data_IF_401296655535
#
_entry.id   IF_401296655535
#
_cell.length_a   1.000
_cell.length_b   1.000
_cell.length_c   1.000
_cell.angle_alpha   90.00
_cell.angle_beta   90.00
_cell.angle_gamma   90.00
#
_symmetry.space_group_name_H-M   'P 1'
#
loop_
_entity.id
_entity.type
_entity.pdbx_description
1 polymer ?
#
# COMPACT_ATOMS: atom_id res chain seq x y z
N UNK A 1 -28.28 25.44 -23.07
CA UNK A 1 -26.54 25.03 -22.60
C UNK A 1 -26.58 23.74 -21.75
N UNK A 2 -26.04 22.34 -22.10
CA UNK A 2 -25.95 21.49 -21.09
C UNK A 2 -24.94 21.71 -20.26
N UNK A 3 -25.65 21.73 -18.57
CA UNK A 3 -24.62 22.36 -17.55
C UNK A 3 -23.59 21.57 -17.60
N UNK A 4 -23.34 20.10 -17.85
CA UNK A 4 -22.20 18.88 -17.82
C UNK A 4 -20.95 19.09 -18.53
N UNK A 5 -20.59 20.10 -19.62
CA UNK A 5 -20.05 20.65 -20.52
C UNK A 5 -18.94 21.19 -20.04
N UNK A 6 -17.60 20.70 -20.68
CA UNK A 6 -16.45 22.08 -20.57
C UNK A 6 -16.23 22.84 -22.06
N UNK A 7 -16.00 23.59 -22.33
CA UNK A 7 -16.37 24.60 -23.23
C UNK A 7 -14.39 24.73 -23.52
N UNK A 8 -13.78 24.13 -24.76
CA UNK A 8 -12.48 24.77 -24.48
C UNK A 8 -12.51 25.78 -26.07
N UNK A 9 -11.71 26.70 -25.77
CA UNK A 9 -11.21 27.52 -26.76
C UNK A 9 -9.92 27.50 -27.12
N UNK A 10 -9.19 26.40 -28.66
CA UNK A 10 -7.86 26.78 -28.91
C UNK A 10 -7.49 27.97 -29.83
N UNK A 11 -6.82 28.77 -29.29
CA UNK A 11 -6.27 30.14 -29.35
C UNK A 11 -5.21 29.36 -30.75
N UNK A 12 -4.82 28.57 -31.26
CA UNK A 12 -3.87 28.25 -32.26
C UNK A 12 -4.74 28.17 -33.56
N UNK A 13 -6.03 27.72 -33.26
CA UNK A 13 -6.41 27.45 -34.37
C UNK A 13 -8.15 28.05 -34.26
N UNK A 14 -8.67 29.07 -33.20
CA UNK A 14 -9.71 29.55 -33.01
C UNK A 14 -11.20 28.81 -33.22
N UNK A 15 -10.64 26.74 -33.16
CA UNK A 15 -11.93 26.41 -32.95
C UNK A 15 -12.54 26.65 -31.31
N UNK A 16 -13.67 25.84 -31.67
CA UNK A 16 -14.18 25.69 -30.10
C UNK A 16 -14.80 24.30 -29.53
N UNK A 17 -14.41 24.13 -28.78
CA UNK A 17 -14.79 22.12 -28.55
C UNK A 17 -15.61 22.02 -27.19
N UNK A 18 -16.63 21.24 -27.30
CA UNK A 18 -17.11 20.80 -25.97
C UNK A 18 -16.92 19.39 -25.73
N UNK A 19 -16.39 18.98 -24.51
CA UNK A 19 -16.39 17.74 -23.84
C UNK A 19 -17.46 17.85 -22.73
N UNK A 20 -17.89 16.48 -22.72
CA UNK A 20 -18.72 16.01 -21.68
C UNK A 20 -18.18 16.22 -19.99
N UNK A 21 -18.91 16.76 -19.06
CA UNK A 21 -18.37 16.22 -17.66
C UNK A 21 -19.15 15.36 -17.38
N UNK A 22 -18.41 13.71 -16.42
CA UNK A 22 -18.96 13.27 -16.22
C UNK A 22 -18.24 12.70 -14.79
N UNK A 23 -18.97 13.04 -13.29
CA UNK A 23 -18.31 12.67 -12.08
C UNK A 23 -17.41 13.50 -12.07
N UNK A 24 -17.63 14.60 -11.96
CA UNK A 24 -16.58 15.90 -12.22
C UNK A 24 -15.01 15.79 -12.75
N UNK A 25 -14.86 14.68 -13.68
CA UNK A 25 -13.77 14.33 -14.54
C UNK A 25 -14.22 14.78 -16.22
N UNK A 26 -13.22 14.66 -16.93
CA UNK A 26 -13.18 14.46 -18.72
C UNK A 26 -12.59 13.25 -18.91
N UNK A 27 -12.99 12.80 -20.15
CA UNK A 27 -12.26 11.76 -20.47
C UNK A 27 -10.94 12.19 -21.18
N UNK A 28 -9.68 11.96 -20.99
CA UNK A 28 -8.24 12.62 -21.68
C UNK A 28 -8.30 12.46 -23.24
N UNK A 29 -9.24 11.39 -23.79
CA UNK A 29 -9.38 10.93 -24.74
C UNK A 29 -9.75 12.10 -25.63
N UNK A 30 -10.98 12.45 -25.10
CA UNK A 30 -11.87 13.70 -25.88
C UNK A 30 -10.93 14.94 -26.05
N UNK A 31 -9.70 14.94 -25.14
CA UNK A 31 -8.72 16.02 -26.01
C UNK A 31 -8.21 15.76 -27.23
N UNK A 32 -8.52 14.36 -27.97
CA UNK A 32 -7.37 14.34 -28.92
C UNK A 32 -8.14 14.39 -30.37
N UNK A 33 -9.45 15.32 -30.28
CA UNK A 33 -9.95 15.69 -31.57
C UNK A 33 -8.94 17.16 -31.83
N UNK A 34 -8.50 17.98 -30.67
CA UNK A 34 -8.13 19.39 -30.64
C UNK A 34 -6.38 19.12 -31.13
N UNK A 35 -6.80 19.72 -32.55
CA UNK A 35 -5.75 19.38 -33.67
C UNK A 35 -5.17 20.97 -34.13
N UNK A 36 -3.86 21.16 -34.37
CA UNK A 36 -3.52 22.20 -35.04
C UNK A 36 -3.71 22.18 -36.22
N UNK A 37 -3.62 20.57 -37.14
CA UNK A 37 -3.46 20.22 -38.45
C UNK A 37 -3.94 18.72 -38.58
N UNK A 38 -4.17 18.40 -39.94
CA UNK A 38 -4.83 16.85 -40.40
C UNK A 38 -3.65 16.12 -39.78
N UNK A 39 -2.09 16.19 -39.76
CA UNK A 39 -1.17 15.13 -39.24
C UNK A 39 -0.93 15.39 -37.56
N UNK A 40 -1.74 16.35 -36.96
CA UNK A 40 -1.27 16.15 -35.08
C UNK A 40 -2.23 15.15 -35.13
N UNK A 41 -1.61 14.27 -34.11
CA UNK A 41 -2.26 13.16 -33.15
C UNK A 41 -3.49 13.84 -32.29
N UNK A 42 -3.21 14.97 -31.62
CA UNK A 42 -4.24 15.37 -31.10
C UNK A 42 -3.92 15.91 -29.44
N UNK A 43 -4.32 17.26 -28.85
CA UNK A 43 -3.78 17.22 -27.56
C UNK A 43 -3.63 15.89 -26.78
N UNK A 44 -2.68 16.40 -25.89
CA UNK A 44 -2.98 15.23 -25.13
C UNK A 44 -2.70 15.33 -23.78
N UNK A 45 -3.01 15.03 -22.36
CA UNK A 45 -2.68 15.80 -21.16
C UNK A 45 -0.86 15.16 -20.83
N UNK A 46 -0.42 16.31 -20.08
CA UNK A 46 0.62 15.87 -19.51
C UNK A 46 0.53 16.10 -17.85
N UNK A 47 1.05 15.03 -17.04
CA UNK A 47 0.57 15.03 -15.69
C UNK A 47 1.46 14.31 -15.20
N UNK A 48 2.67 14.67 -14.77
CA UNK A 48 3.56 13.44 -13.84
C UNK A 48 2.94 13.08 -12.65
N UNK A 49 3.11 11.47 -12.04
CA UNK A 49 2.76 11.25 -11.51
C UNK A 49 1.56 11.47 -11.28
N UNK A 50 0.44 11.07 -11.80
CA UNK A 50 -0.66 11.52 -11.98
C UNK A 50 -1.43 12.18 -10.86
N UNK A 51 -1.19 13.21 -10.83
CA UNK A 51 -1.30 14.56 -9.77
C UNK A 51 -2.81 14.83 -9.60
N UNK A 52 -3.53 14.79 -10.71
CA UNK A 52 -4.83 15.31 -11.43
C UNK A 52 -5.08 14.19 -12.24
N UNK A 53 -5.45 13.10 -12.15
CA UNK A 53 -5.57 12.15 -13.31
C UNK A 53 -6.28 11.07 -12.78
N UNK A 54 -7.52 11.05 -12.60
CA UNK A 54 -8.16 9.64 -12.01
C UNK A 54 -7.74 8.65 -12.91
N UNK A 55 -7.61 7.30 -12.28
CA UNK A 55 -7.18 6.50 -13.37
C UNK A 55 -8.10 5.30 -13.53
N UNK A 56 -8.90 5.27 -12.44
CA UNK A 56 -10.33 4.25 -13.01
C UNK A 56 -11.22 4.86 -12.09
N UNK A 57 -12.65 3.84 -12.39
CA UNK A 57 -13.56 4.24 -10.99
C UNK A 57 -13.65 3.31 -10.84
N UNK A 58 -13.61 3.37 -9.27
CA UNK A 58 -13.77 2.18 -8.01
C UNK A 58 -15.30 2.40 -6.93
N UNK A 59 -15.52 1.27 -6.73
CA UNK A 59 -16.42 1.16 -5.67
C UNK A 59 -15.83 0.99 -4.69
N UNK A 60 -14.60 0.61 -4.63
CA UNK A 60 -14.02 -0.26 -2.88
C UNK A 60 -14.11 0.45 -1.65
N UNK A 61 -12.96 1.91 -2.59
CA UNK A 61 -12.42 2.78 -0.69
C UNK A 61 -13.20 4.58 -2.03
N UNK A 62 -13.70 4.86 -0.27
CA UNK A 62 -13.76 6.53 -0.91
C UNK A 62 -12.86 7.01 0.03
N UNK A 63 -11.93 8.01 0.04
CA UNK A 63 -11.56 8.69 0.41
C UNK A 63 -11.65 10.28 0.41
N UNK A 64 -11.66 10.94 1.60
CA UNK A 64 -11.95 12.42 1.63
C UNK A 64 -10.83 13.28 2.64
N UNK A 65 -9.74 13.62 1.99
CA UNK A 65 -8.65 13.95 2.76
C UNK A 65 -8.76 15.35 3.33
N UNK A 66 -9.75 16.17 2.75
CA UNK A 66 -10.09 17.53 3.51
C UNK A 66 -10.75 17.43 4.48
N UNK A 67 -11.56 16.75 4.31
CA UNK A 67 -12.63 16.22 5.04
C UNK A 67 -11.63 15.06 6.72
N UNK A 68 -11.07 14.17 6.44
CA UNK A 68 -10.46 13.31 6.95
C UNK A 68 -11.53 11.90 7.05
N UNK A 69 -12.26 12.26 5.73
CA UNK A 69 -12.70 10.42 5.91
C UNK A 69 -12.33 9.21 4.81
N UNK A 70 -12.71 8.12 5.57
CA UNK A 70 -11.79 7.27 4.87
C UNK A 70 -13.21 6.36 4.89
N UNK A 71 -13.65 5.30 3.87
CA UNK A 71 -14.58 4.45 3.86
C UNK A 71 -14.29 3.30 3.30
N UNK A 72 -14.83 1.95 3.58
CA UNK A 72 -14.49 0.95 2.69
C UNK A 72 -15.72 0.32 2.28
N UNK A 73 -16.21 0.69 0.99
CA UNK A 73 -18.02 0.09 0.78
C UNK A 73 -18.72 0.60 1.04
N UNK A 74 -18.50 2.34 1.30
CA UNK A 74 -19.33 3.64 1.94
C UNK A 74 -19.49 2.97 3.62
N UNK A 75 -18.58 1.89 4.59
CA UNK A 75 -18.61 2.24 5.96
C UNK A 75 -17.27 2.56 6.59
N UNK A 76 -17.51 3.74 7.49
CA UNK A 76 -16.62 4.57 8.35
C UNK A 76 -15.39 3.48 8.62
N UNK A 77 -14.07 3.72 8.53
CA UNK A 77 -13.19 3.07 8.80
C UNK A 77 -13.53 2.83 10.62
N UNK A 78 -13.85 3.81 11.23
CA UNK A 78 -13.58 3.79 12.34
C UNK A 78 -14.90 2.34 13.41
N UNK A 79 -15.87 2.00 12.57
CA UNK A 79 -16.88 1.48 13.09
C UNK A 79 -16.67 -0.20 12.47
N UNK A 80 -15.66 -0.37 11.69
CA UNK A 80 -15.16 -1.31 10.91
C UNK A 80 -13.92 -1.71 12.15
N UNK A 81 -13.21 -1.06 12.38
CA UNK A 81 -12.46 -0.95 13.16
C UNK A 81 -12.43 -1.28 14.76
N UNK A 82 -13.56 -0.80 15.46
CA UNK A 82 -14.60 -1.07 16.17
C UNK A 82 -14.74 -2.42 16.41
N UNK A 83 -15.64 -2.64 15.26
CA UNK A 83 -16.78 -4.09 15.60
C UNK A 83 -16.46 -5.30 14.51
N UNK A 84 -15.70 -4.72 13.31
CA UNK A 84 -15.37 -6.11 12.74
C UNK A 84 -13.65 -6.87 13.34
N UNK A 85 -13.66 -8.18 12.59
CA UNK A 85 -12.81 -8.96 12.07
C UNK A 85 -11.42 -8.38 11.24
N UNK A 86 -10.20 -8.71 10.93
CA UNK A 86 -9.87 -8.61 9.90
C UNK A 86 -10.64 -9.51 8.59
N UNK A 87 -11.08 -10.40 8.59
CA UNK A 87 -11.20 -11.40 7.96
C UNK A 87 -12.99 -10.77 7.27
N UNK A 88 -13.54 -10.55 8.38
CA UNK A 88 -14.88 -10.12 7.98
C UNK A 88 -14.54 -8.02 6.81
N UNK A 89 -13.33 -7.59 7.08
CA UNK A 89 -13.59 -6.39 6.33
C UNK A 89 -12.83 -7.08 4.98
N UNK A 90 -12.06 -7.87 4.97
CA UNK A 90 -11.65 -8.35 3.38
C UNK A 90 -12.22 -9.15 2.89
N UNK A 91 -13.18 -10.04 3.45
CA UNK A 91 -14.71 -10.12 2.66
C UNK A 91 -15.28 -9.03 1.73
N UNK A 92 -15.69 -7.90 3.09
CA UNK A 92 -16.39 -6.69 2.41
C UNK A 92 -15.64 -5.98 1.24
N UNK A 93 -14.13 -6.25 1.38
CA UNK A 93 -12.99 -5.27 0.13
C UNK A 93 -13.76 -6.32 -1.03
N UNK A 94 -13.82 -7.46 -0.76
CA UNK A 94 -13.44 -8.33 -1.97
C UNK A 94 -14.92 -8.56 -2.82
N UNK A 95 -15.98 -8.79 -1.86
CA UNK A 95 -17.36 -9.08 -2.44
C UNK A 95 -18.37 -7.72 -2.13
N UNK A 96 -17.96 -7.02 -1.79
CA UNK A 96 -18.59 -5.41 -1.73
C UNK A 96 -19.49 -5.19 -0.60
N UNK A 97 -20.42 -6.29 0.02
CA UNK A 97 -21.05 -6.23 1.32
C UNK A 97 -20.34 -7.17 2.67
N UNK A 98 -20.86 -6.54 3.53
CA UNK A 98 -20.07 -7.69 4.76
C UNK A 98 -21.46 -8.75 5.05
N UNK A 99 -20.57 -9.76 5.31
CA UNK A 99 -20.90 -11.42 5.58
C UNK A 99 -22.25 -11.34 6.63
N UNK A 100 -23.27 -12.35 6.30
CA UNK A 100 -23.33 -13.16 7.53
C UNK A 100 -22.50 -13.99 8.24
N UNK A 101 -23.29 -14.17 9.15
CA UNK A 101 -22.45 -15.34 10.16
C UNK A 101 -21.96 -16.79 9.35
N UNK A 102 -22.99 -17.21 8.73
CA UNK A 102 -22.54 -18.18 7.48
C UNK A 102 -21.73 -18.49 6.72
N UNK A 103 -21.56 -17.40 6.49
CA UNK A 103 -20.72 -16.84 4.83
C UNK A 103 -19.29 -16.84 6.01
N UNK A 104 -19.10 -15.56 6.72
CA UNK A 104 -18.22 -15.54 7.53
C UNK A 104 -17.32 -16.77 7.88
N UNK A 105 -17.80 -17.84 8.40
CA UNK A 105 -17.68 -19.31 8.98
C UNK A 105 -17.25 -19.71 7.91
N UNK A 106 -17.77 -19.77 6.59
CA UNK A 106 -17.76 -20.33 5.62
C UNK A 106 -15.95 -19.46 5.04
N UNK A 107 -16.09 -18.25 4.74
CA UNK A 107 -15.15 -17.57 4.41
C UNK A 107 -13.61 -18.27 5.29
N UNK A 108 -13.72 -17.95 6.63
CA UNK A 108 -12.76 -18.60 7.71
C UNK A 108 -12.37 -19.74 7.26
N UNK A 109 -13.03 -20.43 7.23
CA UNK A 109 -12.59 -22.12 7.26
C UNK A 109 -11.71 -21.93 5.44
N UNK A 110 -12.46 -21.48 4.42
CA UNK A 110 -12.27 -21.59 2.95
C UNK A 110 -10.36 -21.13 3.49
N UNK A 111 -10.48 -19.50 3.92
CA UNK A 111 -9.02 -19.15 4.17
C UNK A 111 -7.88 -20.11 4.81
N UNK A 112 -8.47 -20.99 5.78
CA UNK A 112 -7.80 -21.25 6.90
C UNK A 112 -7.46 -22.46 6.13
N UNK A 113 -7.57 -23.17 5.71
CA UNK A 113 -7.51 -24.34 4.40
C UNK A 113 -6.76 -24.20 3.25
N UNK A 114 -5.90 -22.60 3.10
CA UNK A 114 -4.96 -22.42 2.35
C UNK A 114 -4.61 -21.78 2.69
N UNK A 115 -3.69 -21.59 4.09
CA UNK A 115 -2.63 -21.15 4.74
C UNK A 115 -1.52 -22.05 4.77
N UNK A 116 -1.34 -23.27 4.57
CA UNK A 116 0.02 -23.73 4.29
C UNK A 116 0.71 -23.28 2.57
N UNK A 117 1.74 -23.36 2.95
CA UNK A 117 2.64 -23.29 1.95
C UNK A 117 3.35 -24.47 1.46
N UNK A 118 3.67 -25.25 0.14
CA UNK A 118 3.87 -26.49 -0.93
C UNK A 118 5.75 -26.34 0.07
N UNK A 119 5.58 -27.86 0.48
CA UNK A 119 7.48 -27.70 1.15
C UNK A 119 8.59 -26.93 0.42
N UNK A 120 8.39 -27.47 -1.05
CA UNK A 120 9.84 -26.30 -2.15
C UNK A 120 9.55 -25.44 -2.20
N UNK A 121 8.86 -24.35 -1.63
CA UNK A 121 9.12 -23.00 -1.09
C UNK A 121 9.93 -22.61 -0.03
N UNK A 122 9.59 -23.79 1.06
CA UNK A 122 10.48 -23.22 2.15
C UNK A 122 11.48 -23.64 1.69
N UNK A 123 12.28 -24.38 0.66
CA UNK A 123 13.80 -24.62 0.36
C UNK A 123 14.05 -24.21 -0.81
N UNK A 124 13.02 -23.13 -1.63
CA UNK A 124 13.25 -21.93 -2.44
C UNK A 124 13.66 -20.58 -1.68
N UNK A 125 12.64 -20.52 0.08
CA UNK A 125 13.34 -19.78 1.46
C UNK A 125 14.41 -19.58 1.90
N UNK A 126 14.88 -20.73 2.12
CA UNK A 126 16.58 -21.27 2.59
C UNK A 126 17.45 -20.95 1.54
N UNK A 127 17.33 -20.40 0.47
CA UNK A 127 18.37 -19.79 -0.54
C UNK A 127 18.53 -18.44 -0.18
N UNK A 128 18.16 -17.61 0.61
CA UNK A 128 18.20 -16.40 1.02
C UNK A 128 19.04 -16.00 2.04
N UNK A 129 19.97 -15.55 1.56
CA UNK A 129 20.72 -14.98 2.82
C UNK A 129 20.27 -14.75 4.18
N UNK A 130 21.33 -15.33 5.27
CA UNK A 130 20.36 -14.98 6.46
C UNK A 130 19.97 -13.51 7.17
N UNK A 131 20.62 -12.68 6.75
CA UNK A 131 20.11 -11.26 6.76
C UNK A 131 19.46 -10.94 6.05
N UNK A 132 19.03 -11.16 4.83
CA UNK A 132 18.10 -10.66 4.10
C UNK A 132 16.43 -10.11 4.44
N UNK A 133 16.54 -8.94 3.83
CA UNK A 133 15.22 -7.96 4.37
C UNK A 133 14.25 -8.78 4.05
N UNK A 134 13.29 -8.90 5.02
CA UNK A 134 12.03 -9.36 5.14
C UNK A 134 11.56 -9.28 4.05
N UNK A 135 11.36 -7.95 3.79
CA UNK A 135 10.02 -7.32 2.25
C UNK A 135 10.88 -8.01 1.02
N UNK A 136 12.37 -8.02 0.85
CA UNK A 136 13.10 -9.07 -0.42
C UNK A 136 12.60 -10.30 -0.33
N UNK A 137 12.59 -11.05 0.88
CA UNK A 137 11.92 -12.73 0.86
C UNK A 137 10.53 -12.36 0.45
N UNK A 138 9.79 -11.95 1.11
CA UNK A 138 8.43 -11.80 0.76
C UNK A 138 8.14 -11.57 -0.48
N UNK A 139 8.43 -10.25 -1.09
CA UNK A 139 8.40 -10.29 -2.64
C UNK A 139 8.68 -11.38 -3.61
N UNK A 140 9.89 -11.79 -3.76
CA UNK A 140 10.32 -12.85 -4.18
C UNK A 140 9.63 -14.35 -3.82
N UNK A 141 9.56 -14.68 -2.98
CA UNK A 141 8.66 -15.54 -2.89
C UNK A 141 7.39 -15.50 -3.16
N UNK A 142 6.68 -14.82 -2.88
CA UNK A 142 5.02 -14.63 -3.91
C UNK A 142 5.44 -14.55 -5.02
N UNK A 143 6.25 -13.91 -5.83
CA UNK A 143 6.32 -14.11 -7.39
C UNK A 143 6.81 -15.35 -7.50
N UNK A 144 7.85 -16.40 -6.96
CA UNK A 144 7.63 -17.99 -7.20
C UNK A 144 6.17 -18.71 -6.80
N UNK A 145 5.58 -18.30 -5.90
CA UNK A 145 4.28 -18.57 -5.65
C UNK A 145 3.48 -18.87 -7.22
N UNK A 146 3.69 -17.98 -8.36
CA UNK A 146 3.13 -18.13 -9.53
C UNK A 146 3.01 -19.13 -10.07
N UNK A 147 4.61 -19.87 -9.85
CA UNK A 147 5.06 -21.25 -10.83
C UNK A 147 4.22 -22.56 -9.94
N UNK A 148 4.09 -22.40 -8.76
CA UNK A 148 3.43 -23.70 -7.76
C UNK A 148 1.96 -23.66 -8.18
N UNK A 149 1.37 -22.11 -8.42
CA UNK A 149 0.15 -22.14 -9.15
C UNK A 149 -0.22 -21.92 -10.21
N UNK A 150 -0.21 -22.85 -10.94
CA UNK A 150 0.13 -22.81 -13.08
C UNK A 150 -1.77 -22.23 -12.94
N UNK A 151 -2.60 -22.56 -12.42
CA UNK A 151 -3.91 -22.37 -13.00
C UNK A 151 -3.99 -21.02 -12.86
N UNK A 152 -3.80 -19.86 -11.69
CA UNK A 152 -3.31 -18.76 -11.62
C UNK A 152 -3.24 -17.52 -12.74
N UNK A 153 -2.98 -18.26 -13.76
CA UNK A 153 -2.79 -17.52 -15.16
C UNK A 153 -4.59 -17.47 -15.33
N UNK A 154 -5.56 -18.54 -15.28
CA UNK A 154 -6.86 -18.10 -15.85
C UNK A 154 -7.77 -17.43 -15.21
N UNK A 155 -7.63 -15.65 -15.09
CA UNK A 155 -8.04 -14.93 -14.93
C UNK A 155 -9.07 -14.05 -15.58
N UNK A 156 -9.34 -14.74 -16.46
CA UNK A 156 -10.83 -14.46 -16.96
C UNK A 156 -12.01 -15.78 -16.60
N UNK A 157 -11.69 -17.12 -15.74
CA UNK A 157 -12.60 -17.39 -15.13
C UNK A 157 -12.68 -17.06 -13.90
N UNK A 158 -14.30 -16.44 -13.68
CA UNK A 158 -14.08 -16.37 -11.73
C UNK A 158 -14.10 -17.31 -10.93
N UNK A 159 -13.82 -18.65 -11.12
CA UNK A 159 -13.82 -19.18 -9.95
C UNK A 159 -11.86 -19.30 -9.49
N UNK A 160 -11.31 -19.55 -10.87
CA UNK A 160 -9.28 -18.83 -10.36
C UNK A 160 -10.01 -18.05 -10.34
N UNK A 161 -10.30 -16.81 -10.14
CA UNK A 161 -10.18 -15.69 -9.26
C UNK A 161 -10.51 -15.75 -7.79
N UNK A 162 -11.38 -16.30 -7.59
CA UNK A 162 -12.06 -16.22 -6.51
C UNK A 162 -10.69 -17.46 -5.47
N UNK A 163 -10.08 -18.70 -6.22
CA UNK A 163 -9.37 -19.30 -5.28
C UNK A 163 -8.02 -18.71 -5.82
N UNK A 164 -7.98 -17.88 -6.18
CA UNK A 164 -6.21 -17.60 -5.98
C UNK A 164 -6.28 -16.40 -5.11
N UNK A 165 -7.67 -15.42 -5.21
CA UNK A 165 -7.83 -14.27 -3.65
C UNK A 165 -7.68 -15.40 -2.44
N UNK A 166 -8.02 -16.42 -2.20
CA UNK A 166 -8.38 -17.52 -1.01
C UNK A 166 -6.82 -17.23 -0.59
N UNK A 167 -6.32 -18.19 -1.83
CA UNK A 167 -4.48 -18.26 -1.33
C UNK A 167 -4.17 -17.58 -1.25
N UNK A 168 -4.10 -16.21 -1.77
CA UNK A 168 -2.89 -14.79 -1.71
C UNK A 168 -3.36 -14.55 -0.03
N UNK A 169 -4.66 -14.58 0.17
CA UNK A 169 -5.39 -13.61 1.90
C UNK A 169 -4.46 -14.88 2.46
N UNK A 170 -4.74 -16.37 2.73
CA UNK A 170 -4.13 -17.34 3.76
C UNK A 170 -3.01 -17.31 3.63
N UNK A 171 -1.78 -17.29 2.67
CA UNK A 171 -0.31 -17.38 2.81
C UNK A 171 -0.03 -16.87 2.85
N UNK A 172 -0.24 -15.19 2.56
CA UNK A 172 0.57 -13.90 2.73
C UNK A 172 1.62 -13.97 4.35
N UNK A 173 0.55 -14.38 5.47
CA UNK A 173 0.72 -14.64 6.71
C UNK A 173 1.58 -15.39 7.21
N UNK A 174 1.76 -16.64 6.36
CA UNK A 174 2.84 -17.83 6.79
C UNK A 174 4.44 -17.41 5.64
N UNK A 175 3.96 -16.98 4.53
CA UNK A 175 5.58 -16.44 4.03
C UNK A 175 5.88 -15.26 4.69
N UNK A 176 5.16 -14.16 5.45
CA UNK A 176 5.60 -13.22 6.27
C UNK A 176 6.61 -13.91 7.37
N UNK A 177 5.72 -14.59 7.94
CA UNK A 177 6.13 -15.37 9.40
C UNK A 177 7.13 -16.16 9.48
N UNK A 178 7.66 -16.79 8.02
CA UNK A 178 8.69 -17.50 7.43
C UNK A 178 9.88 -16.47 7.05
N UNK A 179 9.52 -15.61 6.65
CA UNK A 179 10.76 -14.35 6.43
C UNK A 179 10.99 -14.15 7.43
N UNK A 180 10.45 -13.61 8.59
CA UNK A 180 10.92 -13.43 9.76
C UNK A 180 11.57 -14.46 10.72
N UNK A 181 10.67 -15.51 10.66
CA UNK A 181 11.98 -16.67 11.65
C UNK A 181 13.05 -17.04 10.56
N UNK A 182 13.26 -17.34 8.88
CA UNK A 182 14.41 -17.16 8.32
C UNK A 182 15.87 -15.82 8.68
N UNK A 183 15.33 -14.93 8.90
CA UNK A 183 15.92 -13.95 9.48
C UNK A 183 16.44 -14.18 10.85
N UNK A 184 15.75 -14.53 11.86
CA UNK A 184 16.53 -15.21 12.84
C UNK A 184 16.91 -16.15 12.95
N UNK A 185 17.00 -17.11 12.09
CA UNK A 185 17.82 -18.45 12.46
C UNK A 185 16.59 -19.61 12.30
N UNK A 186 15.62 -18.92 12.94
CA UNK A 186 14.05 -20.21 14.03
C UNK A 186 13.98 -20.96 12.89
N UNK A 187 13.31 -22.12 13.49
CA UNK A 187 12.89 -23.27 12.48
C UNK A 187 11.04 -22.53 12.22
N UNK A 188 10.70 -22.72 11.03
CA UNK A 188 9.53 -22.23 11.03
C UNK A 188 8.11 -22.79 11.87
N UNK A 189 7.19 -22.52 11.94
CA UNK A 189 6.19 -22.85 12.75
C UNK A 189 5.06 -22.70 11.57
N UNK A 190 4.36 -23.85 11.61
CA UNK A 190 2.96 -24.31 10.74
C UNK A 190 1.81 -23.44 11.63
N UNK A 191 1.04 -22.78 10.45
CA UNK A 191 -0.21 -22.75 10.52
C UNK A 191 -0.82 -23.12 11.56
N UNK A 192 -1.61 -23.31 12.44
CA UNK A 192 -2.81 -24.07 13.68
C UNK A 192 -4.23 -23.44 12.57
N UNK A 193 -4.84 -24.07 12.30
CA UNK A 193 -6.40 -24.02 12.02
C UNK A 193 -7.59 -23.89 13.30
N UNK A 194 -6.85 -23.93 14.27
CA UNK A 194 -7.98 -23.78 15.34
C UNK A 194 -7.73 -22.26 15.77
N UNK A 195 -6.79 -21.51 15.59
CA UNK A 195 -6.34 -19.78 15.88
C UNK A 195 -7.03 -18.91 15.01
N UNK A 196 -7.68 -18.08 15.56
CA UNK A 196 -7.83 -17.42 14.47
C UNK A 196 -7.25 -16.15 13.62
N UNK A 197 -7.03 -15.79 12.45
CA UNK A 197 -5.95 -14.90 11.87
C UNK A 197 -4.87 -14.24 12.33
N UNK A 198 -5.11 -13.35 13.26
CA UNK A 198 -4.23 -12.62 13.93
C UNK A 198 -3.67 -13.67 14.84
N UNK A 199 -4.19 -14.21 15.99
CA UNK A 199 -3.83 -15.28 16.58
C UNK A 199 -2.70 -16.13 16.23
N UNK A 200 -3.01 -17.13 15.21
CA UNK A 200 -2.21 -17.72 13.83
C UNK A 200 -1.17 -16.99 13.20
N UNK A 201 -1.20 -15.73 12.71
CA UNK A 201 0.27 -15.18 12.76
C UNK A 201 1.30 -14.93 13.66
N UNK A 202 0.38 -14.86 14.84
CA UNK A 202 1.15 -14.86 15.98
C UNK A 202 2.01 -16.23 16.63
N UNK A 203 1.08 -16.88 16.41
CA UNK A 203 1.75 -18.49 16.80
C UNK A 203 2.73 -18.59 15.81
N UNK A 204 2.59 -18.22 14.41
CA UNK A 204 3.76 -19.13 13.36
C UNK A 204 4.69 -17.80 13.68
N UNK A 205 5.06 -16.74 14.27
CA UNK A 205 5.60 -15.86 14.75
C UNK A 205 6.93 -16.54 16.07
N UNK A 206 5.74 -16.81 17.06
CA UNK A 206 6.63 -16.60 18.65
C UNK A 206 6.63 -18.05 18.92
N UNK A 207 5.69 -18.65 18.65
CA UNK A 207 5.74 -20.17 19.04
C UNK A 207 7.06 -20.91 18.95
N UNK A 208 7.79 -21.08 20.31
CA UNK A 208 8.86 -21.56 20.72
C UNK A 208 8.47 -22.90 20.65
N UNK A 209 9.22 -23.64 21.97
CA UNK A 209 9.30 -25.41 21.68
C UNK A 209 7.69 -25.56 22.81
N UNK A 210 7.27 -24.46 23.29
CA UNK A 210 5.43 -24.93 23.88
C UNK A 210 4.63 -25.87 22.99
N UNK A 211 4.11 -27.05 23.34
CA UNK A 211 2.63 -27.61 22.23
C UNK A 211 1.73 -26.84 21.95
N UNK A 212 1.50 -25.86 22.14
CA UNK A 212 0.62 -25.22 22.05
C UNK A 212 0.89 -23.15 22.23
N UNK A 213 0.90 -22.92 21.22
CA UNK A 213 1.11 -21.22 21.56
C UNK A 213 -0.84 -20.59 22.13
N UNK A 214 -0.62 -19.86 22.69
CA UNK A 214 -1.37 -18.87 23.57
C UNK A 214 -1.14 -17.69 23.59
N UNK A 215 -1.88 -17.07 22.82
CA UNK A 215 -1.91 -15.85 22.26
C UNK A 215 -2.71 -14.32 23.04
N UNK A 216 -1.53 -13.88 23.33
CA UNK A 216 -2.56 -12.83 24.47
C UNK A 216 -4.19 -12.08 23.51
N UNK A 217 -4.84 -11.41 24.04
CA UNK A 217 -6.15 -11.36 23.21
C UNK A 217 -5.95 -9.81 22.88
N UNK A 218 -5.09 -9.34 23.82
CA UNK A 218 -5.40 -8.05 23.60
C UNK A 218 -4.48 -7.48 22.57
N UNK A 219 -3.26 -8.32 22.69
CA UNK A 219 -1.85 -8.50 21.39
C UNK A 219 -2.97 -8.59 20.02
N UNK A 220 -3.89 -9.77 20.44
CA UNK A 220 -4.00 -10.46 19.10
C UNK A 220 -5.38 -9.11 18.39
N UNK A 221 -5.65 -8.40 19.36
CA UNK A 221 -7.14 -7.34 18.94
C UNK A 221 -5.98 -6.32 18.34
N UNK A 222 -5.03 -6.01 19.12
CA UNK A 222 -4.51 -4.69 18.71
C UNK A 222 -3.96 -5.17 17.02
N UNK A 223 -3.27 -6.32 16.92
CA UNK A 223 -2.90 -6.66 15.45
C UNK A 223 -4.26 -6.64 14.59
N UNK A 224 -5.22 -7.00 14.99
CA UNK A 224 -6.48 -7.05 14.07
C UNK A 224 -7.12 -5.88 13.34
N UNK A 225 -7.13 -4.72 14.82
CA UNK A 225 -7.43 -3.37 14.50
C UNK A 225 -6.20 -2.85 13.37
N UNK A 226 -4.86 -2.98 13.72
CA UNK A 226 -3.87 -2.48 12.89
C UNK A 226 -4.18 -3.18 11.53
N UNK A 227 -4.73 -4.31 11.25
CA UNK A 227 -4.48 -4.89 9.85
C UNK A 227 -5.72 -4.27 9.23
N UNK A 228 -6.84 -3.87 9.99
CA UNK A 228 -8.15 -3.14 9.28
C UNK A 228 -7.62 -1.87 8.64
N UNK A 229 -6.97 -1.10 9.75
CA UNK A 229 -6.76 0.25 9.47
C UNK A 229 -5.58 0.12 8.08
N UNK A 230 -5.28 -1.05 7.55
CA UNK A 230 -3.63 -1.30 6.53
C UNK A 230 -4.79 -1.86 4.84
N UNK A 231 -6.10 -2.38 5.06
CA UNK A 231 -6.56 -3.58 4.41
C UNK A 231 -6.79 -2.56 3.28
N UNK A 232 -7.19 -1.36 2.78
CA UNK A 232 -7.10 -0.64 1.70
C UNK A 232 -6.76 0.65 2.47
N UNK A 233 -6.78 1.98 0.80
CA UNK A 233 -5.93 3.19 0.98
C UNK A 233 -6.04 4.18 -0.98
N UNK A 234 -7.38 3.06 -1.37
CA UNK A 234 -7.72 3.94 -2.73
C UNK A 234 -6.72 3.76 -3.25
N UNK A 235 -6.36 4.68 -4.76
CA UNK A 235 -5.09 4.26 -5.84
C UNK A 235 -4.03 5.02 -4.86
N UNK A 236 -3.41 4.70 -4.37
CA UNK A 236 -1.80 4.33 -4.02
C UNK A 236 -1.21 4.04 -4.79
N UNK A 237 0.62 4.48 -4.56
CA UNK A 237 1.08 3.53 -5.53
C UNK A 237 1.49 2.28 -5.49
N UNK A 238 1.50 1.64 -4.69
CA UNK A 238 1.26 0.07 -5.10
C UNK A 238 -0.28 -0.78 -5.25
N UNK A 239 -1.31 0.25 -5.03
CA UNK A 239 -2.59 -0.47 -5.67
C UNK A 239 -2.56 -0.02 -7.28
N UNK A 240 -2.17 1.28 -7.44
CA UNK A 240 -1.96 1.71 -8.93
C UNK A 240 -1.13 0.87 -9.95
N UNK A 241 -0.01 0.26 -8.98
CA UNK A 241 0.94 -1.13 -9.58
C UNK A 241 0.27 -2.29 -9.84
N UNK A 242 -0.60 -2.65 -8.57
CA UNK A 242 -1.07 -3.93 -8.79
C UNK A 242 -2.44 -3.86 -9.97
N UNK A 243 -3.18 -2.47 -10.15
CA UNK A 243 -3.82 -2.32 -11.53
C UNK A 243 -3.06 -2.27 -13.07
N UNK A 244 -1.99 -1.21 -13.01
CA UNK A 244 -1.15 -1.50 -13.98
C UNK A 244 -0.67 -2.99 -14.81
N UNK A 245 0.20 -3.54 -13.30
CA UNK A 245 0.49 -5.27 -13.79
C UNK A 245 -0.53 -5.54 -13.74
N UNK A 246 -1.69 -5.61 -13.07
CA UNK A 246 -3.12 -6.63 -13.30
C UNK A 246 -3.89 -6.62 -15.09
N UNK A 247 -3.75 -5.40 -15.47
CA UNK A 247 -3.93 -4.88 -16.95
C UNK A 247 -3.24 -5.39 -18.15
N UNK A 248 -2.14 -6.12 -17.71
CA UNK A 248 -1.46 -6.81 -18.86
C UNK A 248 -1.73 -8.17 -18.87
N UNK A 249 -2.77 -8.66 -18.36
CA UNK A 249 -3.22 -9.91 -17.64
C UNK A 249 -2.58 -10.66 -16.96
N UNK A 250 -1.42 -9.93 -16.07
CA UNK A 250 -0.55 -10.88 -15.05
C UNK A 250 -0.86 -11.67 -14.49
N UNK A 251 -1.05 -12.99 -14.11
CA UNK A 251 -1.19 -13.47 -13.12
C UNK A 251 -1.58 -12.90 -11.47
N UNK A 252 -2.55 -13.17 -10.69
CA UNK A 252 -2.25 -12.35 -9.80
C UNK A 252 -1.30 -12.32 -8.12
N UNK A 253 -0.77 -13.70 -8.41
CA UNK A 253 0.55 -14.10 -7.68
C UNK A 253 1.78 -12.68 -7.93
N UNK A 254 2.20 -12.82 -9.43
CA UNK A 254 3.44 -11.72 -10.09
C UNK A 254 2.66 -10.47 -9.57
N UNK A 255 1.22 -10.22 -9.95
CA UNK A 255 0.77 -8.93 -9.71
C UNK A 255 0.94 -8.38 -8.05
N UNK A 256 0.41 -9.05 -7.51
CA UNK A 256 0.73 -8.81 -6.24
C UNK A 256 2.22 -8.85 -5.65
N UNK A 257 2.82 -9.97 -6.10
CA UNK A 257 4.57 -8.94 -5.81
C UNK A 257 5.28 -7.97 -6.10
N UNK A 258 4.73 -7.62 -7.32
CA UNK A 258 4.85 -5.94 -8.07
C UNK A 258 4.15 -4.64 -6.89
N UNK A 259 3.13 -5.05 -6.59
CA UNK A 259 2.35 -4.39 -5.87
C UNK A 259 3.30 -4.54 -4.20
N UNK A 260 3.70 -5.37 -3.74
CA UNK A 260 4.72 -5.81 -2.33
C UNK A 260 6.02 -4.91 -2.67
N UNK A 261 6.45 -4.69 -3.92
CA UNK A 261 7.81 -4.39 -4.32
C UNK A 261 7.27 -2.86 -4.54
N UNK A 262 6.36 -2.51 -4.88
CA UNK A 262 5.68 -0.50 -4.58
C UNK A 262 5.50 -0.28 -3.09
N UNK A 263 5.44 -1.49 -2.76
CA UNK A 263 4.99 -0.66 -1.00
C UNK A 263 6.52 -0.75 -0.49
N UNK A 264 7.43 -1.62 -0.96
CA UNK A 264 8.44 -1.71 -0.18
C UNK A 264 9.25 -0.58 -0.39
N UNK A 265 8.94 0.49 -1.33
CA UNK A 265 9.57 1.99 -1.52
C UNK A 265 9.59 2.61 -0.39
N UNK A 266 10.42 3.41 0.58
CA UNK A 266 10.66 4.61 1.51
C UNK A 266 9.70 5.68 1.36
N UNK A 267 9.35 6.10 0.18
CA UNK A 267 8.11 6.94 -0.06
C UNK A 267 6.94 6.50 -0.05
N UNK A 268 7.21 5.14 0.47
CA UNK A 268 5.27 4.68 0.71
C UNK A 268 5.17 3.88 2.07
N UNK A 269 5.53 2.73 1.61
CA UNK A 269 5.20 1.74 3.06
C UNK A 269 6.21 1.19 4.17
N UNK A 270 7.61 2.45 3.64
CA UNK A 270 8.73 1.99 4.21
C UNK A 270 9.19 3.27 5.34
N UNK A 271 7.92 3.99 5.29
CA UNK A 271 7.79 5.11 6.18
C UNK A 271 7.47 4.69 7.78
N UNK A 272 7.03 4.13 8.11
CA UNK A 272 6.99 3.79 9.51
C UNK A 272 8.51 2.95 10.16
N UNK A 273 9.17 2.33 9.59
CA UNK A 273 10.52 1.87 10.26
C UNK A 273 11.23 3.34 10.42
N UNK A 274 11.33 4.49 8.84
CA UNK A 274 12.11 5.75 9.66
C UNK A 274 11.72 6.16 10.54
N UNK A 275 10.14 6.09 10.85
CA UNK A 275 9.41 6.72 12.15
C UNK A 275 10.44 6.40 13.15
N UNK A 276 10.61 5.25 13.50
CA UNK A 276 11.61 4.76 14.46
C UNK A 276 12.70 4.97 14.51
N UNK A 277 13.19 4.63 13.37
CA UNK A 277 14.97 5.66 13.21
C UNK A 277 15.23 6.69 13.73
N UNK A 278 13.92 7.59 13.08
CA UNK A 278 14.00 9.35 13.68
C UNK A 278 13.78 9.04 15.05
N UNK A 279 12.84 8.19 15.59
CA UNK A 279 12.57 8.65 17.34
C UNK A 279 13.65 8.22 17.63
N UNK A 280 14.31 7.48 17.25
CA UNK A 280 16.11 6.78 18.18
C UNK A 280 17.11 7.75 18.07
N UNK A 281 17.05 8.26 16.94
CA UNK A 281 17.88 9.77 16.52
C UNK A 281 17.77 10.62 17.56
N UNK A 282 16.48 11.14 17.74
CA UNK A 282 16.13 11.74 18.41
C UNK A 282 16.41 11.50 20.20
N UNK A 283 16.11 10.53 20.37
CA UNK A 283 16.75 9.51 21.85
C UNK A 283 15.77 10.36 23.08
N UNK A 284 15.58 11.52 23.49
CA UNK A 284 15.12 11.97 24.65
C UNK A 284 13.69 13.33 23.81
N UNK A 285 13.28 13.80 25.15
CA UNK A 285 12.40 14.67 24.54
C UNK A 285 13.10 15.53 24.21
N UNK A 286 14.29 16.28 24.99
CA UNK A 286 15.38 17.90 25.30
C UNK A 286 15.80 17.99 23.98
N UNK A 287 16.12 16.54 22.92
CA UNK A 287 16.62 16.98 21.84
C UNK A 287 15.68 17.43 20.81
N UNK A 288 14.85 17.22 20.65
CA UNK A 288 13.35 17.88 19.72
C UNK A 288 13.72 19.05 19.10
N UNK A 289 13.36 20.36 19.84
CA UNK A 289 13.89 21.63 19.15
C UNK A 289 15.23 21.66 18.32
N UNK A 290 16.35 21.10 18.58
CA UNK A 290 17.62 20.57 17.58
C UNK A 290 16.75 20.19 16.04
N UNK A 291 15.93 19.26 16.29
CA UNK A 291 15.85 18.24 15.24
C UNK A 291 14.88 18.96 14.26
N UNK A 292 13.87 19.46 15.28
CA UNK A 292 12.99 20.43 14.93
C UNK A 292 13.24 21.46 14.00
N UNK A 293 14.48 21.99 14.19
CA UNK A 293 15.29 23.20 13.15
C UNK A 293 15.82 22.75 12.23
N UNK A 294 16.44 21.82 12.30
CA UNK A 294 17.22 20.97 11.24
C UNK A 294 15.81 20.59 10.00
N UNK A 295 14.76 20.15 10.35
CA UNK A 295 13.35 19.94 9.53
C UNK A 295 13.16 21.25 8.64
N UNK A 296 13.44 22.17 9.58
CA UNK A 296 12.44 23.53 8.92
C UNK A 296 13.64 24.02 8.34
N UNK A 297 14.86 23.89 8.48
CA UNK A 297 16.25 24.15 7.52
C UNK A 297 16.06 23.16 6.02
N UNK A 298 15.45 22.17 6.07
CA UNK A 298 15.60 21.44 5.09
C UNK A 298 16.52 20.21 4.87
N UNK A 299 17.25 20.05 6.12
CA UNK A 299 18.31 19.32 6.49
C UNK A 299 17.52 17.69 6.75
N UNK A 300 16.45 17.54 7.12
CA UNK A 300 16.18 16.23 7.47
C UNK A 300 14.48 16.39 7.35
N UNK A 301 13.77 15.29 6.90
CA UNK A 301 12.30 14.91 6.54
C UNK A 301 11.47 14.75 8.05
N UNK A 302 10.68 15.44 8.91
CA UNK A 302 9.79 14.86 9.26
C UNK A 302 8.95 13.48 9.40
N UNK A 303 9.30 12.51 9.41
CA UNK A 303 8.66 10.68 9.40
C UNK A 303 7.58 10.62 10.00
N UNK A 304 6.87 10.15 9.38
CA UNK A 304 4.99 9.67 9.70
C UNK A 304 4.39 11.07 9.76
N UNK A 305 4.74 12.17 9.14
CA UNK A 305 3.87 13.55 9.02
C UNK A 305 3.82 14.01 7.94
N UNK A 306 2.42 14.34 7.23
CA UNK A 306 1.75 14.51 5.95
C UNK A 306 1.30 13.36 4.99
N UNK A 307 0.41 13.71 4.50
CA UNK A 307 0.08 12.83 3.63
C UNK A 307 -0.38 13.21 2.47
N UNK A 308 -0.46 12.45 1.51
CA UNK A 308 -0.86 13.02 0.04
C UNK A 308 -2.37 13.35 -0.16
N UNK A 309 -3.36 12.47 0.37
CA UNK A 309 -4.30 12.69 0.69
C UNK A 309 -5.29 13.52 1.89
N UNK A 310 -4.87 13.20 2.97
CA UNK A 310 -5.52 13.62 4.13
C UNK A 310 -5.02 15.19 4.40
N UNK A 311 -5.36 16.08 4.35
CA UNK A 311 -4.75 17.79 4.67
C UNK A 311 -5.38 18.19 6.18
N UNK A 312 -5.96 17.22 7.07
CA UNK A 312 -6.03 17.88 8.49
C UNK A 312 -6.39 17.22 9.48
N UNK A 313 -6.45 16.01 9.22
CA UNK A 313 -6.37 15.01 10.19
C UNK A 313 -7.16 13.52 9.46
N UNK A 314 -5.79 12.53 10.00
CA UNK A 314 -5.99 11.16 10.30
C UNK A 314 -7.36 10.69 10.84
N UNK A 315 -8.21 9.79 10.46
CA UNK A 315 -9.24 9.77 11.06
C UNK A 315 -9.03 8.43 11.85
N UNK A 316 -7.79 7.50 11.72
CA UNK A 316 -7.88 6.38 12.12
C UNK A 316 -6.74 6.78 13.85
N UNK A 317 -6.19 8.05 13.77
CA UNK A 317 -5.29 8.35 15.10
C UNK A 317 -6.04 8.17 16.20
N UNK A 318 -7.13 8.25 16.46
CA UNK A 318 -7.95 8.25 17.58
C UNK A 318 -8.00 6.79 18.13
N UNK A 319 -8.05 5.77 16.88
CA UNK A 319 -8.19 4.46 17.49
C UNK A 319 -6.67 3.78 17.79
N UNK A 320 -5.92 4.65 17.01
CA UNK A 320 -4.42 3.89 17.74
C UNK A 320 -3.94 4.34 18.83
N UNK A 321 -4.32 5.86 19.06
CA UNK A 321 -4.38 5.88 20.53
C UNK A 321 -4.53 5.10 21.50
N UNK A 322 -6.01 4.89 21.51
CA UNK A 322 -6.59 3.58 22.29
C UNK A 322 -5.71 2.39 22.36
N UNK A 323 -5.51 2.04 20.83
CA UNK A 323 -4.50 1.09 21.30
C UNK A 323 -3.61 0.63 21.18
N UNK A 324 -2.79 1.80 21.26
CA UNK A 324 -1.23 1.91 22.14
C UNK A 324 -1.18 1.56 23.70
N UNK A 325 -2.26 2.74 24.07
CA UNK A 325 -3.03 2.62 25.59
C UNK A 325 -2.83 0.98 25.84
N UNK A 326 -3.75 0.24 25.23
CA UNK A 326 -4.28 -1.12 25.70
C UNK A 326 -3.04 -2.33 25.41
N UNK A 327 -1.89 -1.88 24.75
CA UNK A 327 -1.04 -2.45 23.97
C UNK A 327 0.35 -2.21 25.46
N UNK A 328 0.56 -1.41 25.78
CA UNK A 328 1.37 -0.74 26.69
C UNK A 328 0.95 -1.69 27.75
N UNK A 329 0.06 -1.61 28.58
CA UNK A 329 -1.11 -2.18 29.50
C UNK A 329 -0.31 -3.45 29.77
N UNK A 330 -0.29 -3.96 28.89
CA UNK A 330 0.32 -5.92 28.51
C UNK A 330 1.63 -5.68 28.27
N UNK A 331 2.27 -5.18 27.85
CA UNK A 331 3.90 -5.35 27.12
C UNK A 331 4.56 -3.77 27.93
N UNK A 332 4.28 -3.10 28.36
CA UNK A 332 5.23 -2.32 29.29
C UNK A 332 4.97 -0.90 28.42
N UNK A 333 5.22 0.36 29.13
CA UNK A 333 5.05 1.49 28.11
C UNK A 333 6.43 1.36 27.17
N UNK A 334 6.55 2.08 26.21
CA UNK A 334 7.28 2.46 25.48
C UNK A 334 7.99 3.57 25.32
N UNK A 335 8.93 3.89 25.93
CA UNK A 335 9.57 5.69 26.03
C UNK A 335 9.41 6.38 24.61
N UNK A 336 9.04 5.92 23.40
CA UNK A 336 9.30 6.45 22.42
C UNK A 336 8.20 7.13 21.73
N UNK A 337 6.90 6.87 23.18
CA UNK A 337 5.64 7.61 23.05
C UNK A 337 5.90 8.89 23.76
N UNK A 338 6.79 9.08 24.94
CA UNK A 338 6.78 10.61 24.87
C UNK A 338 7.79 11.57 23.68
N UNK A 339 8.25 11.29 23.00
CA UNK A 339 9.35 11.69 22.39
C UNK A 339 8.08 11.85 21.49
N UNK A 340 7.13 10.94 20.97
CA UNK A 340 6.20 11.35 19.72
C UNK A 340 5.08 11.86 20.16
N UNK A 341 4.65 11.74 21.62
CA UNK A 341 3.56 12.84 21.53
C UNK A 341 3.73 14.40 21.78
N UNK A 342 5.45 14.58 21.84
CA UNK A 342 5.83 16.23 21.71
C UNK A 342 5.72 16.48 20.54
N UNK A 343 6.77 15.55 19.53
CA UNK A 343 6.53 15.91 18.51
C UNK A 343 5.36 16.39 18.02
N UNK A 344 3.99 15.60 18.29
CA UNK A 344 2.96 15.19 17.17
C UNK A 344 2.71 16.74 18.06
N UNK A 345 2.38 17.19 19.68
CA UNK A 345 2.04 18.79 20.40
C UNK A 345 2.77 19.51 19.32
N UNK A 346 4.04 19.52 18.93
CA UNK A 346 4.78 21.01 17.83
C UNK A 346 4.27 20.90 16.75
N UNK A 347 3.94 20.03 15.98
CA UNK A 347 3.69 19.55 14.59
C UNK A 347 2.25 20.45 14.62
N UNK A 348 1.26 20.51 15.58
CA UNK A 348 0.22 20.60 15.94
C UNK A 348 -0.12 22.14 16.31
N UNK A 349 1.30 22.92 16.75
CA UNK A 349 0.99 24.10 16.81
C UNK A 349 2.17 24.98 16.81
N UNK A 350 2.90 24.62 15.78
CA UNK A 350 4.43 25.46 14.99
C UNK A 350 3.40 25.93 13.63
N UNK A 351 3.74 26.81 13.20
CA UNK A 351 2.85 27.83 12.06
C UNK A 351 4.03 26.92 10.83
N UNK A 352 5.05 26.86 11.14
CA UNK A 352 5.78 25.77 9.84
C UNK A 352 5.06 24.65 9.56
N UNK A 353 4.77 23.44 10.10
CA UNK A 353 4.08 22.41 10.20
C UNK A 353 2.55 22.51 9.87
N UNK A 354 1.75 23.75 10.45
CA UNK A 354 0.52 24.16 10.03
C UNK A 354 0.38 24.30 8.76
N UNK A 355 1.07 25.67 8.43
CA UNK A 355 0.90 25.79 6.87
C UNK A 355 1.36 24.69 5.75
N UNK A 356 2.17 23.84 5.61
CA UNK A 356 2.27 22.61 5.24
C UNK A 356 1.59 21.46 5.28
N UNK A 357 0.41 21.57 6.54
CA UNK A 357 -0.02 20.76 6.62
C UNK A 357 0.53 19.29 7.05
N UNK A 358 1.24 19.37 8.11
CA UNK A 358 2.25 18.25 8.31
C UNK A 358 1.69 17.50 9.71
N UNK A 359 0.15 16.50 9.00
CA UNK A 359 -0.10 16.28 10.32
C UNK A 359 0.11 14.29 10.68
N UNK A 360 0.68 13.73 11.84
CA UNK A 360 0.64 12.23 11.99
C UNK A 360 -0.23 11.87 11.45
N UNK A 361 0.26 11.03 10.19
CA UNK A 361 -0.53 9.59 9.85
C UNK A 361 -0.57 8.13 10.74
N UNK A 362 -0.76 7.46 10.08
CA UNK A 362 -0.84 6.17 10.80
C UNK A 362 0.11 5.37 10.94
N UNK A 363 1.16 5.82 10.08
CA UNK A 363 2.30 5.13 10.24
C UNK A 363 2.98 5.62 11.22
N UNK A 364 2.90 7.05 11.91
CA UNK A 364 3.68 7.22 13.09
C UNK A 364 3.29 6.83 14.72
N UNK A 365 2.32 6.11 15.23
CA UNK A 365 1.90 5.10 16.07
C UNK A 365 2.27 4.25 16.22
N UNK A 366 2.22 3.77 14.36
CA UNK A 366 1.85 2.18 14.53
C UNK A 366 3.28 1.03 14.91
N UNK A 367 4.58 2.09 14.44
CA UNK A 367 5.63 1.71 14.34
C UNK A 367 5.68 1.50 16.35
N UNK A 368 5.38 2.53 16.95
CA UNK A 368 5.43 2.46 18.68
C UNK A 368 4.60 0.62 18.87
N UNK A 369 3.80 0.82 18.39
CA UNK A 369 2.89 -0.31 18.71
C UNK A 369 3.32 -1.75 18.34
N UNK A 370 4.10 -1.45 16.94
CA UNK A 370 4.58 -2.94 16.78
C UNK A 370 6.04 -3.15 17.48
N UNK A 371 6.67 -1.94 17.94
CA UNK A 371 7.98 -2.47 18.88
C UNK A 371 7.64 -2.63 20.26
N UNK A 372 6.84 -2.24 20.71
CA UNK A 372 5.85 -2.67 22.03
C UNK A 372 5.44 -4.07 22.07
N UNK A 373 4.87 -4.55 20.93
CA UNK A 373 4.53 -5.71 20.66
C UNK A 373 5.80 -6.81 20.94
N UNK A 374 6.88 -6.16 20.27
CA UNK A 374 7.77 -7.21 20.33
C UNK A 374 8.60 -7.43 18.59
N UNK A 375 8.00 -6.87 17.81
CA UNK A 375 8.37 -6.63 16.04
C UNK A 375 9.31 -5.64 16.32
N UNK A 376 10.41 -5.93 15.06
CA UNK A 376 11.56 -5.50 14.58
C UNK A 376 11.10 -4.67 13.79
N UNK A 377 12.33 -3.20 13.54
CA UNK A 377 11.80 -2.05 12.64
C UNK A 377 11.47 -3.21 10.87
N UNK A 378 12.28 -3.50 10.57
CA UNK A 378 12.15 -4.22 9.12
C UNK A 378 11.44 -5.35 8.69
N UNK A 379 9.93 -5.41 10.04
CA UNK A 379 8.75 -6.23 9.27
C UNK A 379 7.65 -5.50 9.58
N UNK A 380 7.93 -4.01 9.88
CA UNK A 380 7.00 -3.28 9.98
C UNK A 380 6.09 -2.92 8.18
N UNK A 381 7.13 -2.82 7.47
CA UNK A 381 6.13 -2.96 6.13
C UNK A 381 5.90 -4.08 5.34
N UNK A 382 6.32 -5.67 6.19
CA UNK A 382 5.69 -6.70 6.34
C UNK A 382 3.86 -7.19 7.05
N UNK A 383 4.05 -6.03 8.02
CA UNK A 383 2.66 -6.12 8.48
C UNK A 383 1.98 -5.31 8.26
N UNK A 384 2.45 -4.50 7.18
CA UNK A 384 1.55 -3.63 6.32
C UNK A 384 0.80 -4.12 4.92
N UNK A 385 2.03 -5.21 4.38
CA UNK A 385 1.87 -5.61 3.13
C UNK A 385 0.48 -6.99 3.25
N UNK A 386 0.80 -7.63 4.69
CA UNK A 386 -0.22 -8.67 5.09
C UNK A 386 -1.70 -8.25 4.87
N UNK A 387 -2.70 -6.87 5.40
CA UNK A 387 -3.60 -6.74 5.39
C UNK A 387 -3.75 -5.92 4.09
N UNK A 388 -2.89 -5.07 3.33
CA UNK A 388 -3.13 -4.67 2.24
C UNK A 388 -3.33 -5.69 0.84
N UNK A 389 -3.14 -6.60 1.17
CA UNK A 389 -3.51 -7.93 -0.20
C UNK A 389 -5.04 -8.18 0.21
N UNK A 390 -5.93 -7.49 0.56
CA UNK A 390 -7.33 -7.59 0.67
C UNK A 390 -7.68 -6.71 0.04
N UNK A 391 -7.17 -5.17 -0.16
CA UNK A 391 -7.40 -3.79 -0.54
C UNK A 391 -6.97 -4.28 -2.55
N UNK A 392 -5.52 -4.67 -2.36
CA UNK A 392 -5.24 -4.72 -3.68
C UNK A 392 -5.87 -6.26 -4.92
N UNK A 393 -6.40 -7.73 -3.89
CA UNK A 393 -7.06 -8.04 -4.51
C UNK A 393 -8.30 -7.53 -5.30
N UNK A 394 -8.85 -6.95 -4.07
CA UNK A 394 -10.21 -5.79 -4.44
C UNK A 394 -10.17 -5.15 -5.57
N UNK A 395 -8.89 -4.17 -5.36
CA UNK A 395 -8.85 -3.34 -6.68
C UNK A 395 -8.89 -4.20 -8.16
N UNK A 396 -7.84 -5.20 -7.97
CA UNK A 396 -7.33 -6.22 -8.65
C UNK A 396 -8.74 -7.04 -9.33
N UNK A 397 -9.48 -7.30 -8.73
CA UNK A 397 -11.03 -7.69 -8.98
C UNK A 397 -11.86 -7.53 -9.60
N UNK A 398 -11.60 -5.39 -9.40
CA UNK A 398 -12.51 -4.71 -9.97
C UNK A 398 -12.23 -4.57 -11.12
N UNK A 399 -10.88 -4.31 -11.70
CA UNK A 399 -10.41 -4.11 -12.62
C UNK A 399 -10.56 -5.11 -13.51
N UNK A 400 -10.30 -6.31 -13.24
CA UNK A 400 -11.34 -7.90 -13.98
C UNK A 400 -11.87 -7.93 -14.86
N UNK A 401 -13.10 -7.11 -13.49
CA UNK A 401 -14.71 -6.67 -13.84
C UNK A 401 -14.79 -5.42 -14.90
N UNK A 402 -13.99 -4.47 -14.79
CA UNK A 402 -14.12 -3.43 -15.21
C UNK A 402 -14.48 -3.64 -17.20
N UNK A 403 -15.98 -3.38 -17.42
CA UNK A 403 -15.95 -3.31 -19.12
C UNK A 403 -15.14 -2.55 -19.79
N UNK A 404 -14.34 -1.52 -18.92
CA UNK A 404 -13.31 -0.14 -19.59
C UNK A 404 -12.13 -0.64 -19.44
N UNK A 405 -11.72 -1.45 -19.12
CA UNK A 405 -10.68 -2.68 -18.91
C UNK A 405 -9.41 -1.99 -20.07
N UNK A 406 -8.53 -1.58 -20.22
CA UNK A 406 -7.69 -1.56 -21.19
C UNK A 406 -5.84 -2.14 -20.68
N UNK A 407 -4.72 -2.18 -21.26
CA UNK A 407 -3.84 -2.04 -20.49
C UNK A 407 -3.47 -0.80 -20.05
N UNK A 408 -2.58 -0.73 -19.70
CA UNK A 408 -1.77 0.45 -18.82
C UNK A 408 -0.71 0.82 -19.79
N UNK A 409 -1.15 1.97 -20.81
CA UNK A 409 -0.08 2.01 -21.68
C UNK A 409 0.08 3.96 -21.76
N UNK A 410 1.01 4.51 -20.64
CA UNK A 410 0.73 5.86 -21.20
C UNK A 410 1.77 6.58 -22.00
N UNK A 411 1.89 7.67 -22.48
CA UNK A 411 2.17 8.62 -22.63
C UNK A 411 3.46 9.05 -22.56
N UNK A 412 4.66 9.93 -23.14
CA UNK A 412 5.22 10.82 -22.55
C UNK A 412 5.54 11.75 -24.02
N UNK A 413 6.20 12.72 -23.31
CA UNK A 413 6.35 14.15 -23.97
C UNK A 413 8.30 14.01 -24.33
N UNK A 414 8.45 13.45 -26.02
CA UNK A 414 9.91 13.32 -26.32
C UNK A 414 10.05 14.73 -26.35
N UNK A 415 11.55 15.09 -24.82
CA UNK A 415 12.28 16.14 -25.23
C UNK A 415 13.73 15.85 -25.54
N UNK A 416 14.11 14.62 -26.47
CA UNK A 416 15.03 14.09 -26.64
C UNK A 416 15.80 14.81 -28.03
N UNK A 417 16.74 14.32 -28.30
CA UNK A 417 17.33 15.16 -29.55
C UNK A 417 16.65 14.47 -30.32
N UNK A 418 16.56 15.64 -31.85
CA UNK A 418 15.84 14.62 -33.02
C UNK A 418 16.26 14.10 -33.68
N UNK A 419 15.70 13.67 -35.13
CA UNK A 419 16.48 12.61 -36.01
C UNK A 419 17.85 12.75 -35.99
N UNK A 420 19.12 12.18 -35.59
CA UNK A 420 20.22 12.46 -36.05
C UNK A 420 20.99 11.06 -36.67
N UNK A 421 22.08 11.24 -37.78
CA UNK A 421 22.33 10.55 -38.34
C UNK A 421 23.72 9.29 -37.67
N UNK A 422 23.44 8.41 -37.89
CA UNK A 422 24.08 6.79 -37.38
C UNK A 422 25.25 7.14 -37.61
N UNK A 423 26.56 7.35 -36.34
CA UNK A 423 27.73 7.19 -36.75
C UNK A 423 28.29 5.88 -36.47
N UNK A 424 29.13 4.89 -37.16
CA UNK A 424 29.49 4.02 -37.03
C UNK A 424 30.44 4.01 -35.71
N UNK A 425 31.07 2.85 -34.98
CA UNK A 425 32.33 2.60 -33.49
C UNK A 425 33.52 3.66 -34.17
N UNK A 426 33.90 3.46 -35.22
CA UNK A 426 34.87 3.55 -35.50
C UNK A 426 34.87 5.11 -36.26
N UNK A 427 33.85 5.76 -36.35
CA UNK A 427 33.76 7.16 -36.99
C UNK A 427 33.45 8.03 -35.91
N UNK A 428 33.24 7.72 -34.70
CA UNK A 428 32.75 8.72 -33.29
C UNK A 428 34.08 9.77 -32.95
N UNK A 429 33.94 10.60 -33.42
CA UNK A 429 34.84 11.42 -32.59
C UNK A 429 34.60 11.61 -31.03
N UNK A 430 35.34 11.78 -30.23
CA UNK A 430 35.30 12.10 -28.73
C UNK A 430 34.30 13.03 -28.23
N UNK A 431 33.33 12.43 -27.88
CA UNK A 431 31.95 14.06 -27.76
C UNK A 431 32.75 14.55 -26.32
N UNK A 432 32.13 16.01 -26.15
CA UNK A 432 32.56 16.54 -25.30
C UNK A 432 31.11 16.20 -24.15
N UNK A 433 31.26 16.68 -22.93
CA UNK A 433 30.25 16.20 -21.43
C UNK A 433 29.29 16.65 -22.13
N UNK A 434 27.74 15.83 -22.42
CA UNK A 434 26.75 16.64 -22.51
C UNK A 434 26.46 17.86 -21.08
N UNK A 435 25.83 18.68 -21.60
CA UNK A 435 25.96 19.93 -20.57
C UNK A 435 24.23 19.52 -20.22
N UNK A 436 24.23 18.85 -19.20
CA UNK A 436 22.91 18.35 -18.35
C UNK A 436 21.84 19.60 -18.21
N UNK A 437 21.22 19.73 -19.71
CA UNK A 437 19.85 20.60 -19.08
C UNK A 437 18.99 20.53 -18.13
N UNK A 438 19.22 21.68 -17.21
CA UNK A 438 18.98 21.37 -15.89
C UNK A 438 16.98 21.74 -15.37
#
# INVERSE_FOLDING_TARGET
MDKDTLTIIDNRTNQTYMIPIHRGTIRAMDLRQIKTGPEDFGLMTYDPAYMNTAACQSAVTFLDGEKGILRYRGYPIEQLAEHCSYLEVAYLLIFGELPTMEELLAWEREIGQHTMIHENVKKFMDGFHHDAHPMGILISTVAALSTFYPDSHRIQDAASRRHQVVRLIGKLPTVAAYAYRHRLGRPYVYPDPELSYTKNYMNMLWKMTEPKYAANPVLARALEVLFILHADHEQNCSTSTMRAVGSSNADPFATMAGAIAALSGPLHGGANEEVLLMLDEIGTVSNIPGFIAQVKEGKRKLMGFGHRVYKNYDPRARIIKKVAEEVFEVTGRNPKIDIALALERIALSDEYFIKRKLYPNVDFYSGIIYEAMGFTPDQFTVLFAIPRTAGWLAQWQELMQDPDRKIARPRQVYVGEERREFVPITARSAAEPAKVAR
#
